data_IF_780690298655
#
_entry.id   IF_780690298655
#
_cell.length_a   1.000
_cell.length_b   1.000
_cell.length_c   1.000
_cell.angle_alpha   90.00
_cell.angle_beta   90.00
_cell.angle_gamma   90.00
#
_symmetry.space_group_name_H-M   'P 1'
#
loop_
_entity.id
_entity.type
_entity.pdbx_description
1 polymer ?
#
# COMPACT_ATOMS: atom_id res chain seq x y z
N UNK A 1 -14.56 2.69 -29.60
CA UNK A 1 -15.71 3.19 -28.64
C UNK A 1 -16.24 2.68 -28.07
N UNK A 2 -16.27 2.38 -27.03
CA UNK A 2 -17.38 1.59 -25.74
C UNK A 2 -18.87 1.92 -26.64
N UNK A 3 -19.75 0.71 -26.17
CA UNK A 3 -21.29 1.34 -26.51
C UNK A 3 -21.93 1.59 -25.11
N UNK A 4 -22.78 3.01 -25.27
CA UNK A 4 -24.00 2.78 -23.57
C UNK A 4 -24.08 1.15 -23.40
N UNK A 5 -24.15 1.57 -22.27
CA UNK A 5 -24.69 -0.13 -21.32
C UNK A 5 -26.00 0.16 -20.39
N UNK A 6 -27.13 -0.72 -20.82
CA UNK A 6 -28.49 -0.12 -19.91
C UNK A 6 -28.26 -1.36 -18.79
N UNK A 7 -28.20 -0.96 -17.69
CA UNK A 7 -28.19 -2.29 -16.64
C UNK A 7 -29.13 -1.65 -15.41
N UNK A 8 -30.52 -2.89 -15.22
CA UNK A 8 -31.40 -2.89 -13.76
C UNK A 8 -29.82 -2.80 -12.62
N UNK A 9 -30.71 -2.13 -11.94
CA UNK A 9 -29.73 -1.54 -10.70
C UNK A 9 -30.37 -1.63 -9.64
N UNK A 10 -32.16 -1.88 -9.68
CA UNK A 10 -33.34 -1.63 -8.68
C UNK A 10 -32.76 -2.39 -7.37
N UNK A 11 -32.31 -3.24 -7.06
CA UNK A 11 -32.16 -4.49 -6.28
C UNK A 11 -30.43 -3.51 -5.47
N UNK A 12 -30.37 -2.71 -5.46
CA UNK A 12 -28.62 -2.68 -4.56
C UNK A 12 -28.83 -0.92 -4.66
N UNK A 13 -29.54 -0.18 -5.81
CA UNK A 13 -29.22 1.42 -5.17
C UNK A 13 -31.08 1.71 -5.66
N UNK A 14 -31.26 2.48 -4.43
CA UNK A 14 -32.57 2.89 -4.70
C UNK A 14 -32.73 4.03 -5.53
N UNK A 15 -34.07 4.03 -6.29
CA UNK A 15 -34.48 5.02 -6.90
C UNK A 15 -33.77 6.83 -7.13
N UNK A 16 -33.47 7.68 -7.72
CA UNK A 16 -33.16 8.56 -7.73
C UNK A 16 -31.85 8.94 -6.93
N UNK A 17 -31.15 7.75 -6.83
CA UNK A 17 -29.91 7.61 -6.10
C UNK A 17 -28.71 7.93 -7.52
N UNK A 18 -27.69 8.59 -7.11
CA UNK A 18 -26.47 8.79 -7.94
C UNK A 18 -25.71 7.52 -7.86
N UNK A 19 -25.24 6.58 -8.91
CA UNK A 19 -24.49 5.95 -9.07
C UNK A 19 -23.44 6.24 -9.63
N UNK A 20 -21.87 5.91 -9.75
CA UNK A 20 -21.17 6.16 -10.40
C UNK A 20 -19.75 4.66 -11.13
N UNK A 21 -19.92 4.49 -11.75
CA UNK A 21 -18.54 3.71 -12.35
C UNK A 21 -16.79 4.34 -12.29
N UNK A 22 -16.82 3.29 -11.69
CA UNK A 22 -15.10 3.49 -10.84
C UNK A 22 -14.04 3.95 -12.12
N UNK A 23 -13.98 3.03 -12.63
CA UNK A 23 -13.32 3.41 -13.83
C UNK A 23 -12.97 4.61 -14.25
N UNK A 24 -14.49 5.18 -14.99
CA UNK A 24 -14.17 5.92 -16.15
C UNK A 24 -14.83 7.31 -15.05
N UNK A 25 -15.37 7.16 -14.05
CA UNK A 25 -15.96 8.23 -13.00
C UNK A 25 -17.30 9.23 -13.34
N UNK A 26 -17.38 8.48 -14.18
CA UNK A 26 -19.24 9.22 -14.88
C UNK A 26 -20.21 8.68 -13.77
N UNK A 27 -20.91 9.38 -13.94
CA UNK A 27 -22.32 9.30 -12.86
C UNK A 27 -23.45 8.76 -13.75
N UNK A 28 -24.46 8.20 -13.22
CA UNK A 28 -26.10 8.29 -13.80
C UNK A 28 -26.80 7.97 -12.40
N UNK A 29 -28.11 8.69 -13.00
CA UNK A 29 -29.45 8.71 -11.54
C UNK A 29 -29.65 7.49 -12.05
N UNK A 30 -30.38 7.08 -11.11
CA UNK A 30 -31.55 5.27 -11.27
C UNK A 30 -32.23 6.36 -11.79
N UNK A 31 -33.16 5.78 -12.55
CA UNK A 31 -34.90 5.98 -13.15
C UNK A 31 -35.29 4.67 -13.34
N UNK A 32 -36.35 4.86 -13.00
CA UNK A 32 -37.22 3.62 -12.96
C UNK A 32 -36.26 2.19 -12.74
N UNK A 33 -35.30 2.07 -11.83
CA UNK A 33 -34.51 1.04 -11.52
C UNK A 33 -33.44 0.72 -12.33
N UNK A 34 -33.10 1.43 -13.60
CA UNK A 34 -32.21 1.12 -14.41
C UNK A 34 -31.29 2.23 -14.11
N UNK A 35 -29.91 2.28 -14.57
CA UNK A 35 -28.78 3.36 -15.45
C UNK A 35 -28.29 2.96 -16.54
N UNK A 36 -27.96 3.91 -17.25
CA UNK A 36 -27.45 3.60 -18.75
C UNK A 36 -25.97 4.27 -18.74
N UNK A 37 -24.91 4.15 -18.43
CA UNK A 37 -23.32 4.25 -18.12
C UNK A 37 -22.37 3.69 -19.66
N UNK A 38 -21.14 4.73 -20.39
CA UNK A 38 -20.56 4.33 -21.02
C UNK A 38 -19.13 3.74 -20.38
N UNK A 39 -18.66 2.57 -20.91
CA UNK A 39 -17.63 1.78 -19.91
C UNK A 39 -16.31 2.53 -20.50
N UNK A 40 -15.22 2.73 -19.47
CA UNK A 40 -14.24 3.73 -19.87
C UNK A 40 -13.28 2.94 -20.79
N UNK A 41 -12.58 3.70 -21.47
CA UNK A 41 -11.73 3.40 -22.86
C UNK A 41 -10.85 2.69 -22.02
N UNK A 42 -10.58 1.43 -22.24
CA UNK A 42 -9.32 0.62 -21.46
C UNK A 42 -9.98 -0.28 -20.40
N UNK A 43 -11.25 -0.01 -20.27
CA UNK A 43 -11.87 -1.15 -19.12
C UNK A 43 -12.31 -2.20 -19.83
N UNK A 44 -12.34 -3.09 -20.83
CA UNK A 44 -12.72 -4.18 -21.73
C UNK A 44 -14.12 -3.75 -21.44
N UNK A 45 -14.81 -2.74 -21.73
CA UNK A 45 -16.43 -2.67 -21.38
C UNK A 45 -17.25 -3.11 -20.11
N UNK A 46 -16.37 -3.22 -19.02
CA UNK A 46 -16.34 -3.39 -17.41
C UNK A 46 -17.02 -2.39 -16.96
N UNK A 47 -17.83 -2.28 -16.08
CA UNK A 47 -18.54 -1.33 -15.27
C UNK A 47 -18.19 -1.87 -13.53
N UNK A 48 -17.85 -1.10 -13.14
CA UNK A 48 -17.77 -1.42 -11.64
C UNK A 48 -18.80 -0.05 -10.52
N UNK A 49 -19.67 -0.39 -10.35
CA UNK A 49 -20.39 0.35 -9.96
C UNK A 49 -20.75 0.70 -8.03
N UNK A 50 -20.75 2.05 -7.97
CA UNK A 50 -20.73 2.41 -6.59
C UNK A 50 -21.62 3.82 -6.71
N UNK A 51 -22.21 4.07 -5.00
CA UNK A 51 -22.77 4.64 -4.89
C UNK A 51 -21.85 6.28 -4.58
N UNK A 52 -22.23 7.32 -5.32
CA UNK A 52 -21.79 8.49 -5.81
C UNK A 52 -21.98 9.39 -4.31
N UNK A 53 -23.02 8.86 -4.26
CA UNK A 53 -23.01 9.52 -2.47
C UNK A 53 -22.09 9.55 -1.66
N UNK A 54 -21.14 10.54 -1.89
CA UNK A 54 -19.39 11.11 -0.55
C UNK A 54 -20.47 11.55 0.38
N UNK A 55 -20.53 10.07 1.30
CA UNK A 55 -20.46 10.36 2.92
C UNK A 55 -19.33 10.91 3.12
N UNK A 56 -19.73 11.96 4.24
CA UNK A 56 -18.85 13.28 4.30
C UNK A 56 -18.06 12.28 5.63
N UNK A 57 -16.23 12.76 5.29
CA UNK A 57 -15.64 11.71 5.52
C UNK A 57 -15.75 11.57 7.39
N UNK A 58 -16.01 10.44 7.81
CA UNK A 58 -15.41 10.18 9.40
C UNK A 58 -15.04 10.74 9.68
N UNK A 59 -14.83 11.26 11.01
CA UNK A 59 -13.62 11.57 11.90
C UNK A 59 -12.96 10.54 11.99
N UNK A 60 -11.54 10.07 11.65
CA UNK A 60 -10.72 9.38 11.91
C UNK A 60 -10.29 9.07 13.32
N UNK A 61 -10.03 7.86 13.90
CA UNK A 61 -10.52 7.54 15.39
C UNK A 61 -9.36 6.18 14.51
N UNK A 62 -8.40 6.47 16.06
CA UNK A 62 -7.62 4.93 16.67
C UNK A 62 -8.57 3.92 17.53
N UNK A 63 -9.50 4.43 18.19
CA UNK A 63 -10.65 3.68 18.66
C UNK A 63 -10.93 2.51 17.87
N UNK A 64 -10.47 0.76 19.19
CA UNK A 64 -10.43 -0.17 17.88
C UNK A 64 -9.73 -0.83 16.93
N UNK A 65 -8.50 0.12 16.55
CA UNK A 65 -7.38 -0.12 15.66
C UNK A 65 -6.58 -1.39 16.08
N UNK A 66 -6.58 -2.28 15.19
CA UNK A 66 -5.37 -3.68 15.97
C UNK A 66 -4.42 -2.98 14.67
N UNK A 67 -3.17 -2.28 14.96
CA UNK A 67 -1.80 -2.16 14.63
C UNK A 67 -0.84 -3.73 14.52
N UNK A 68 -0.26 -4.30 13.50
CA UNK A 68 0.27 -5.61 13.38
C UNK A 68 1.61 -4.73 13.12
N UNK A 69 3.13 -4.99 13.67
CA UNK A 69 3.96 -4.44 13.32
C UNK A 69 4.77 -6.20 12.81
N UNK A 70 4.73 -5.41 11.23
CA UNK A 70 5.40 -6.80 10.62
C UNK A 70 6.84 -6.00 10.13
N UNK A 71 7.66 -6.78 10.60
CA UNK A 71 9.28 -6.74 10.64
C UNK A 71 9.63 -7.85 9.40
N UNK A 72 9.91 -7.28 8.17
CA UNK A 72 10.47 -8.18 7.44
C UNK A 72 11.78 -8.42 7.72
N UNK A 73 12.42 -9.58 8.21
CA UNK A 73 13.82 -9.46 8.16
C UNK A 73 14.46 -10.02 6.78
N UNK A 74 15.14 -8.57 6.27
CA UNK A 74 15.98 -8.62 5.30
C UNK A 74 17.04 -9.24 5.41
N UNK A 75 17.60 -10.58 5.20
CA UNK A 75 18.63 -10.82 4.93
C UNK A 75 19.30 -10.57 3.80
N UNK A 76 19.39 -9.09 3.34
CA UNK A 76 20.24 -7.94 2.54
C UNK A 76 20.56 -6.97 3.31
N UNK A 77 21.27 -6.50 3.61
CA UNK A 77 21.55 -5.12 4.15
C UNK A 77 21.45 -3.74 3.21
N UNK A 78 20.79 -3.60 3.07
CA UNK A 78 20.21 -2.78 1.69
C UNK A 78 20.76 -1.57 1.88
N UNK A 79 21.24 -0.67 2.67
CA UNK A 79 22.74 -0.06 2.34
C UNK A 79 23.65 -0.17 3.82
N UNK A 80 24.65 -0.47 3.58
CA UNK A 80 25.67 -0.27 4.36
C UNK A 80 25.91 1.03 4.86
N UNK A 81 25.71 1.68 4.19
CA UNK A 81 26.47 3.61 4.57
C UNK A 81 25.50 3.65 5.78
N UNK A 82 24.77 2.90 6.24
CA UNK A 82 23.82 3.50 7.53
C UNK A 82 24.19 3.07 8.49
N UNK A 83 25.10 1.37 8.56
CA UNK A 83 25.58 0.45 9.68
C UNK A 83 26.46 1.51 10.47
N UNK A 84 26.47 2.43 10.61
CA UNK A 84 27.37 3.30 11.72
C UNK A 84 26.68 4.53 12.40
N UNK A 85 25.32 4.42 12.28
CA UNK A 85 23.95 5.03 12.63
C UNK A 85 24.36 5.38 13.94
N UNK A 86 24.15 6.55 15.07
CA UNK A 86 24.38 7.17 16.06
C UNK A 86 26.10 6.50 16.70
N UNK A 87 26.56 6.76 16.19
CA UNK A 87 28.29 6.25 16.47
C UNK A 87 28.61 4.97 17.28
N UNK A 88 28.01 3.90 16.43
CA UNK A 88 27.91 2.45 17.39
C UNK A 88 28.93 2.37 16.39
N UNK A 89 30.16 2.12 17.31
CA UNK A 89 31.48 1.63 16.62
C UNK A 89 31.70 0.10 17.05
N UNK A 90 32.40 -0.80 16.07
CA UNK A 90 32.03 -1.91 16.34
C UNK A 90 33.49 -2.30 16.91
N UNK A 91 33.56 -3.07 18.19
CA UNK A 91 34.55 -3.44 18.84
C UNK A 91 35.60 -4.41 18.10
N UNK A 92 36.30 -4.42 16.97
CA UNK A 92 37.32 -5.16 16.26
C UNK A 92 38.73 -5.52 16.90
N UNK A 93 38.52 -6.32 18.30
CA UNK A 93 39.93 -6.62 18.94
C UNK A 93 40.56 -8.34 18.98
N UNK A 94 40.32 -8.41 17.45
CA UNK A 94 41.11 -9.72 17.28
C UNK A 94 42.84 -9.58 17.65
N UNK A 95 43.11 -9.85 19.18
CA UNK A 95 44.50 -9.58 19.54
C UNK A 95 45.18 -10.95 18.91
N UNK A 96 46.19 -10.56 17.49
CA UNK A 96 47.18 -11.43 17.21
C UNK A 96 48.39 -11.93 18.68
N UNK A 97 48.10 -12.79 18.99
CA UNK A 97 49.39 -13.05 19.95
C UNK A 97 50.42 -13.09 19.11
N UNK A 98 52.01 -12.66 18.66
CA UNK A 98 52.83 -13.11 18.36
C UNK A 98 53.91 -13.67 19.27
N UNK A 99 54.81 -14.46 18.96
CA UNK A 99 55.69 -15.23 19.88
C UNK A 99 56.64 -14.64 20.50
N UNK A 100 57.07 -14.41 21.86
CA UNK A 100 57.95 -13.72 22.07
C UNK A 100 59.57 -15.07 22.16
N UNK A 101 59.96 -14.61 20.89
CA UNK A 101 61.72 -14.82 21.24
C UNK A 101 62.46 -14.00 21.99
N UNK A 102 63.32 -14.70 23.40
CA UNK A 102 63.95 -14.40 24.15
C UNK A 102 65.26 -14.84 23.73
N UNK A 103 66.08 -13.65 23.41
CA UNK A 103 67.38 -13.51 23.20
C UNK A 103 67.65 -13.15 24.62
N UNK A 104 69.17 -14.06 24.64
CA UNK A 104 70.00 -14.71 25.72
C UNK A 104 71.47 -13.45 25.59
N UNK A 105 71.39 -12.23 26.35
CA UNK A 105 72.37 -11.45 26.14
C UNK A 105 73.88 -12.46 27.15
N UNK A 106 74.98 -12.33 26.56
CA UNK A 106 76.19 -12.74 27.26
C UNK A 106 76.84 -11.68 28.00
N UNK A 107 77.55 -12.56 29.21
CA UNK A 107 78.84 -11.92 29.92
C UNK A 107 78.57 -10.70 31.08
#
# INVERSE_FOLDING_TARGET
MGKPLTVDVSSTFPEGSLVRDFYSGNTAKVEQGHITLMPAAGSDGLLLLESATVEKPAPFSWQNATVYFVLTDRFENGNPANDHSYGRHTKTVCKKLAPSTAAISPG
#
